data_IF_057754581006
#
_entry.id   IF_057754581006
#
_cell.length_a   1.000
_cell.length_b   1.000
_cell.length_c   1.000
_cell.angle_alpha   90.00
_cell.angle_beta   90.00
_cell.angle_gamma   90.00
#
_symmetry.space_group_name_H-M   'P 1'
#
loop_
_entity.id
_entity.type
_entity.pdbx_description
1 polymer ?
#
# COMPACT_ATOMS: atom_id res chain seq x y z
N UNK A 1 -185.81 -67.10 -116.18
CA UNK A 1 -186.17 -66.33 -117.44
C UNK A 1 -185.12 -65.58 -117.64
N UNK A 2 -184.29 -66.08 -118.43
CA UNK A 2 -184.58 -66.14 -119.38
C UNK A 2 -184.06 -64.38 -119.86
N UNK A 3 -182.71 -64.16 -120.77
CA UNK A 3 -182.64 -63.58 -122.03
C UNK A 3 -181.53 -63.14 -122.48
N UNK A 4 -181.02 -63.66 -123.11
CA UNK A 4 -179.97 -63.49 -124.20
C UNK A 4 -178.97 -62.61 -123.58
N UNK A 5 -177.95 -63.93 -123.40
CA UNK A 5 -176.04 -63.65 -123.54
C UNK A 5 -175.95 -62.79 -124.87
N UNK A 6 -175.65 -60.97 -125.03
CA UNK A 6 -175.42 -60.52 -126.26
C UNK A 6 -173.73 -60.99 -126.75
N UNK A 7 -173.80 -61.85 -127.99
CA UNK A 7 -172.58 -62.25 -128.39
C UNK A 7 -171.77 -61.21 -129.15
N UNK A 8 -172.16 -59.90 -129.14
CA UNK A 8 -171.63 -58.69 -129.65
C UNK A 8 -170.40 -58.56 -128.32
N UNK A 9 -170.81 -58.80 -127.40
CA UNK A 9 -169.61 -58.12 -126.15
C UNK A 9 -167.99 -58.32 -126.29
N UNK A 10 -167.56 -59.69 -126.82
CA UNK A 10 -165.95 -60.18 -127.55
C UNK A 10 -165.27 -59.17 -128.53
N UNK A 11 -166.21 -58.65 -129.02
CA UNK A 11 -166.19 -57.98 -130.75
C UNK A 11 -165.76 -56.47 -129.86
N UNK A 12 -166.88 -55.65 -129.57
CA UNK A 12 -166.42 -54.58 -128.36
C UNK A 12 -165.40 -54.75 -127.86
N UNK A 13 -164.98 -55.46 -126.90
CA UNK A 13 -163.70 -54.93 -126.49
C UNK A 13 -162.50 -55.63 -127.21
N UNK A 14 -162.54 -56.10 -128.86
CA UNK A 14 -161.51 -56.12 -129.08
C UNK A 14 -161.41 -54.65 -129.93
N UNK A 15 -162.70 -54.39 -130.55
CA UNK A 15 -162.68 -53.09 -131.12
C UNK A 15 -162.15 -51.96 -130.21
N UNK A 16 -162.17 -51.87 -129.14
CA UNK A 16 -161.98 -51.43 -127.79
C UNK A 16 -159.98 -51.12 -127.38
N UNK A 17 -159.61 -52.14 -127.81
CA UNK A 17 -158.38 -52.99 -127.88
C UNK A 17 -157.52 -52.41 -128.37
N UNK A 18 -158.18 -52.52 -130.05
CA UNK A 18 -157.37 -51.63 -131.36
C UNK A 18 -157.44 -50.65 -131.29
N UNK A 19 -158.56 -49.69 -131.12
CA UNK A 19 -158.80 -48.58 -130.36
C UNK A 19 -157.60 -47.95 -129.68
N UNK A 20 -157.68 -48.25 -128.40
CA UNK A 20 -157.01 -47.96 -127.59
C UNK A 20 -154.79 -48.67 -128.24
N UNK A 21 -155.24 -49.36 -128.90
CA UNK A 21 -153.68 -49.45 -129.81
C UNK A 21 -153.45 -48.55 -130.85
N UNK A 22 -154.20 -48.26 -130.90
CA UNK A 22 -154.39 -47.09 -132.43
C UNK A 22 -153.79 -45.70 -131.80
N UNK A 23 -154.87 -45.75 -130.33
CA UNK A 23 -154.28 -44.06 -129.48
C UNK A 23 -153.09 -44.55 -129.30
N UNK A 24 -152.05 -45.36 -128.82
CA UNK A 24 -150.68 -45.47 -128.53
C UNK A 24 -149.84 -45.12 -129.43
N UNK A 25 -150.00 -45.84 -130.86
CA UNK A 25 -149.59 -45.29 -131.56
C UNK A 25 -149.45 -44.13 -131.88
N UNK A 26 -150.40 -43.29 -132.18
CA UNK A 26 -150.61 -42.24 -132.57
C UNK A 26 -149.74 -41.35 -131.13
N UNK A 27 -149.71 -42.04 -130.31
CA UNK A 27 -149.34 -41.25 -128.82
C UNK A 27 -147.65 -40.97 -128.81
N UNK A 28 -147.09 -42.11 -130.03
CA UNK A 28 -145.70 -42.52 -130.18
C UNK A 28 -145.34 -41.28 -131.63
N UNK A 29 -146.74 -41.62 -132.42
CA UNK A 29 -145.87 -40.90 -134.26
C UNK A 29 -146.35 -39.00 -133.26
N UNK A 30 -147.07 -38.86 -132.36
CA UNK A 30 -146.79 -37.82 -132.00
C UNK A 30 -145.84 -36.64 -130.92
N UNK A 31 -144.93 -36.59 -132.56
CA UNK A 31 -143.91 -35.53 -131.62
C UNK A 31 -143.51 -34.40 -131.68
N UNK A 32 -144.30 -33.86 -130.43
CA UNK A 32 -143.93 -32.49 -129.59
C UNK A 32 -142.84 -31.74 -130.35
N UNK A 33 -143.12 -30.89 -130.29
CA UNK A 33 -141.84 -29.61 -130.79
C UNK A 33 -141.24 -29.01 -129.86
N UNK A 34 -140.01 -28.81 -129.75
CA UNK A 34 -138.77 -28.57 -129.29
C UNK A 34 -138.97 -26.63 -129.12
N UNK A 35 -138.94 -26.20 -127.95
CA UNK A 35 -138.03 -24.65 -128.55
C UNK A 35 -136.75 -24.51 -127.68
N UNK A 36 -135.75 -24.50 -128.48
CA UNK A 36 -133.99 -23.98 -128.41
C UNK A 36 -133.42 -24.49 -126.93
N UNK A 37 -133.05 -25.32 -126.98
CA UNK A 37 -131.75 -25.81 -125.75
C UNK A 37 -130.43 -25.26 -126.40
N UNK A 38 -130.27 -24.19 -125.97
CA UNK A 38 -128.49 -23.92 -125.87
C UNK A 38 -128.04 -22.63 -124.91
N UNK A 39 -128.48 -21.43 -124.39
CA UNK A 39 -128.52 -21.15 -123.33
C UNK A 39 -128.12 -21.22 -121.97
N UNK A 40 -128.71 -22.36 -121.37
CA UNK A 40 -128.19 -22.99 -120.27
C UNK A 40 -127.23 -23.42 -119.57
N UNK A 41 -126.08 -24.06 -121.00
CA UNK A 41 -125.09 -25.17 -120.68
C UNK A 41 -123.95 -24.18 -120.15
N UNK A 42 -124.00 -22.99 -120.59
CA UNK A 42 -122.81 -22.20 -120.53
C UNK A 42 -122.99 -21.10 -118.79
N UNK A 43 -124.10 -20.99 -118.21
CA UNK A 43 -124.26 -20.51 -117.22
C UNK A 43 -123.47 -21.18 -115.73
N UNK A 44 -123.40 -22.64 -116.05
CA UNK A 44 -123.20 -23.89 -115.09
C UNK A 44 -121.23 -24.08 -115.11
N UNK A 45 -121.11 -24.26 -116.48
CA UNK A 45 -119.84 -24.02 -116.32
C UNK A 45 -118.83 -22.98 -115.83
N UNK A 46 -119.54 -21.65 -116.38
CA UNK A 46 -118.67 -20.54 -115.57
C UNK A 46 -119.43 -20.03 -114.04
N UNK A 47 -120.62 -21.22 -113.22
CA UNK A 47 -120.28 -20.91 -111.85
C UNK A 47 -119.36 -21.38 -111.49
N UNK A 48 -119.12 -23.02 -111.85
CA UNK A 48 -117.84 -23.78 -111.64
C UNK A 48 -116.62 -23.53 -111.56
N UNK A 49 -116.19 -22.86 -112.66
CA UNK A 49 -114.57 -21.91 -112.96
C UNK A 49 -114.61 -20.84 -111.16
N UNK A 50 -116.10 -20.10 -111.07
CA UNK A 50 -115.51 -19.39 -110.37
C UNK A 50 -115.63 -19.78 -109.07
N UNK A 51 -116.24 -21.12 -108.63
CA UNK A 51 -116.07 -21.50 -107.18
C UNK A 51 -114.77 -22.10 -107.29
N UNK A 52 -114.18 -22.61 -108.56
CA UNK A 52 -112.69 -23.35 -108.11
C UNK A 52 -111.86 -22.46 -107.89
N UNK A 53 -112.01 -21.12 -108.23
CA UNK A 53 -110.94 -19.68 -107.98
C UNK A 53 -111.38 -19.11 -106.97
N UNK A 54 -112.52 -19.45 -105.92
CA UNK A 54 -112.54 -18.82 -104.48
C UNK A 54 -111.92 -19.77 -104.05
N UNK A 55 -112.18 -21.04 -104.04
CA UNK A 55 -111.30 -22.20 -103.43
C UNK A 55 -110.08 -22.20 -103.51
N UNK A 56 -109.18 -21.73 -104.33
CA UNK A 56 -107.99 -21.73 -104.72
C UNK A 56 -107.43 -19.96 -103.65
N UNK A 57 -108.09 -19.34 -103.80
CA UNK A 57 -107.43 -18.47 -103.60
C UNK A 57 -107.77 -17.95 -101.78
N UNK A 58 -109.04 -19.31 -101.14
CA UNK A 58 -109.30 -19.01 -99.97
C UNK A 58 -108.24 -20.23 -99.32
N UNK A 59 -107.45 -20.88 -99.89
CA UNK A 59 -106.60 -22.18 -99.65
C UNK A 59 -104.93 -21.51 -99.23
N UNK A 60 -104.78 -20.45 -100.45
CA UNK A 60 -103.70 -19.52 -100.73
C UNK A 60 -103.34 -18.66 -99.24
N UNK A 61 -104.75 -17.85 -98.60
CA UNK A 61 -104.96 -17.14 -97.71
C UNK A 61 -104.94 -17.54 -96.82
N UNK A 62 -105.13 -18.92 -96.35
CA UNK A 62 -104.95 -19.75 -95.23
C UNK A 62 -103.83 -20.23 -94.82
N UNK A 63 -102.90 -20.62 -96.41
CA UNK A 63 -101.36 -20.97 -95.86
C UNK A 63 -100.89 -19.81 -95.65
N UNK A 64 -101.13 -18.66 -96.21
CA UNK A 64 -100.26 -17.46 -95.73
C UNK A 64 -100.40 -16.83 -94.77
N UNK A 65 -101.73 -17.39 -93.98
CA UNK A 65 -101.99 -16.84 -92.91
C UNK A 65 -101.80 -17.98 -91.35
N UNK A 66 -101.48 -19.14 -92.08
CA UNK A 66 -100.80 -20.37 -91.10
C UNK A 66 -99.63 -19.98 -91.06
N UNK A 67 -98.63 -20.06 -92.01
CA UNK A 67 -97.42 -19.70 -92.18
C UNK A 67 -96.97 -18.34 -91.14
N UNK A 68 -97.98 -17.36 -91.32
CA UNK A 68 -97.45 -16.33 -90.56
C UNK A 68 -97.59 -16.08 -89.03
N UNK A 69 -98.63 -17.19 -88.77
CA UNK A 69 -98.80 -17.97 -87.09
C UNK A 69 -98.04 -18.40 -86.67
N UNK A 70 -97.58 -19.65 -87.32
CA UNK A 70 -96.74 -20.33 -87.44
C UNK A 70 -95.01 -19.91 -87.09
N UNK A 71 -94.94 -18.85 -87.54
CA UNK A 71 -93.66 -17.91 -87.65
C UNK A 71 -93.69 -17.40 -86.34
N UNK A 72 -94.75 -16.31 -85.76
CA UNK A 72 -94.97 -16.00 -84.72
C UNK A 72 -95.06 -16.75 -83.53
N UNK A 73 -95.65 -17.94 -83.57
CA UNK A 73 -95.93 -19.04 -82.37
C UNK A 73 -93.88 -19.65 -82.29
N UNK A 74 -93.29 -19.27 -83.34
CA UNK A 74 -91.79 -19.84 -83.54
C UNK A 74 -91.19 -18.95 -82.69
N UNK A 75 -91.54 -17.51 -82.86
CA UNK A 75 -90.54 -16.56 -82.60
C UNK A 75 -90.87 -16.30 -81.16
N UNK A 76 -92.10 -16.60 -80.76
CA UNK A 76 -92.63 -16.46 -79.37
C UNK A 76 -91.87 -17.10 -78.43
N UNK A 77 -92.00 -18.79 -78.80
CA UNK A 77 -91.66 -19.72 -78.25
C UNK A 77 -89.98 -19.84 -78.26
N UNK A 78 -88.88 -19.29 -78.97
CA UNK A 78 -87.68 -19.00 -79.03
C UNK A 78 -87.43 -18.22 -78.36
N UNK A 79 -88.24 -17.06 -78.12
CA UNK A 79 -87.88 -15.88 -77.34
C UNK A 79 -88.33 -15.99 -75.55
N UNK A 80 -89.11 -17.03 -75.36
CA UNK A 80 -89.53 -17.54 -74.01
C UNK A 80 -88.00 -18.52 -73.84
N UNK A 81 -88.27 -19.11 -74.91
CA UNK A 81 -86.61 -20.01 -74.79
C UNK A 81 -85.65 -19.25 -74.13
N UNK A 82 -85.27 -18.76 -75.23
CA UNK A 82 -83.87 -17.49 -74.47
C UNK A 82 -84.23 -16.85 -73.36
N UNK A 83 -85.39 -16.16 -73.09
CA UNK A 83 -85.71 -15.57 -72.06
C UNK A 83 -85.20 -16.76 -70.27
N UNK A 84 -85.91 -18.40 -70.64
CA UNK A 84 -85.60 -18.96 -69.67
C UNK A 84 -84.17 -19.50 -69.37
N UNK A 85 -83.50 -19.21 -70.82
CA UNK A 85 -82.09 -19.90 -70.70
C UNK A 85 -81.33 -18.70 -70.00
N UNK A 86 -81.62 -17.58 -70.13
CA UNK A 86 -80.67 -16.39 -69.74
C UNK A 86 -81.13 -16.30 -68.37
N UNK A 87 -82.58 -16.39 -67.99
CA UNK A 87 -82.73 -16.60 -65.99
C UNK A 87 -82.66 -17.32 -65.89
N UNK A 88 -82.38 -18.50 -66.33
CA UNK A 88 -81.46 -19.61 -65.85
C UNK A 88 -79.80 -19.64 -65.46
N UNK A 89 -79.26 -19.28 -66.66
CA UNK A 89 -77.95 -18.27 -66.41
C UNK A 89 -77.81 -17.81 -65.72
N UNK A 90 -78.48 -16.71 -65.70
CA UNK A 90 -78.28 -15.48 -64.27
C UNK A 90 -78.59 -16.08 -63.26
N UNK A 91 -79.41 -17.08 -62.72
CA UNK A 91 -79.97 -17.78 -61.19
C UNK A 91 -78.56 -18.71 -60.94
N UNK A 92 -77.92 -19.70 -62.14
CA UNK A 92 -76.75 -19.83 -61.76
C UNK A 92 -75.57 -19.29 -61.59
N UNK A 93 -75.14 -18.05 -62.06
CA UNK A 93 -73.85 -17.34 -61.78
C UNK A 93 -74.14 -16.37 -60.36
N UNK A 94 -75.58 -16.35 -60.03
CA UNK A 94 -75.76 -15.98 -58.64
C UNK A 94 -75.59 -16.50 -57.79
N UNK A 95 -75.85 -18.08 -57.98
CA UNK A 95 -76.07 -18.87 -56.98
C UNK A 95 -74.40 -19.26 -56.80
N UNK A 96 -73.68 -19.01 -58.44
CA UNK A 96 -72.19 -19.94 -58.06
C UNK A 96 -71.69 -18.09 -56.95
N UNK A 97 -71.84 -16.99 -57.70
CA UNK A 97 -70.88 -15.88 -56.91
C UNK A 97 -71.72 -16.35 -54.97
N UNK A 98 -72.76 -16.73 -54.76
CA UNK A 98 -73.20 -16.63 -53.75
C UNK A 98 -72.18 -17.78 -52.67
N UNK A 99 -72.10 -18.71 -53.57
CA UNK A 99 -70.71 -19.76 -52.96
C UNK A 99 -69.91 -19.34 -52.85
N UNK A 100 -69.20 -18.36 -54.08
CA UNK A 100 -67.43 -17.79 -54.28
C UNK A 100 -67.64 -17.04 -52.78
N UNK A 101 -68.72 -15.78 -52.67
CA UNK A 101 -68.58 -15.24 -51.60
C UNK A 101 -68.60 -15.73 -50.12
N UNK A 102 -69.48 -16.57 -49.96
CA UNK A 102 -69.54 -17.35 -48.78
C UNK A 102 -68.54 -18.36 -48.55
N UNK A 103 -67.93 -18.76 -49.54
CA UNK A 103 -66.31 -19.56 -49.50
C UNK A 103 -65.23 -18.09 -49.01
N UNK A 104 -65.29 -17.02 -49.14
CA UNK A 104 -64.36 -16.16 -49.33
C UNK A 104 -64.55 -15.06 -47.99
N UNK A 105 -65.96 -15.43 -47.36
CA UNK A 105 -66.35 -15.39 -46.27
C UNK A 105 -65.63 -16.30 -45.03
N UNK A 106 -65.32 -17.71 -45.46
CA UNK A 106 -64.97 -18.50 -44.82
C UNK A 106 -63.34 -18.59 -44.49
N UNK A 107 -62.63 -18.11 -45.30
CA UNK A 107 -61.36 -18.16 -45.10
C UNK A 107 -60.98 -16.97 -44.87
N UNK A 108 -61.67 -16.13 -45.03
CA UNK A 108 -61.48 -14.32 -43.87
C UNK A 108 -61.72 -14.72 -42.70
N UNK A 109 -62.65 -15.26 -42.21
CA UNK A 109 -63.43 -16.06 -40.54
C UNK A 109 -62.19 -17.14 -40.51
N UNK A 110 -61.66 -17.90 -40.51
CA UNK A 110 -60.47 -19.15 -40.42
C UNK A 110 -59.46 -18.17 -40.57
N UNK A 111 -59.18 -17.04 -41.28
CA UNK A 111 -57.38 -16.75 -40.97
C UNK A 111 -58.14 -15.71 -40.19
N UNK A 112 -58.90 -15.12 -39.74
CA UNK A 112 -59.17 -14.17 -38.39
C UNK A 112 -59.01 -15.40 -37.00
N UNK A 113 -59.35 -16.11 -37.34
CA UNK A 113 -59.43 -16.92 -35.77
C UNK A 113 -58.18 -17.35 -35.58
N UNK A 114 -57.84 -18.21 -37.02
CA UNK A 114 -56.22 -18.23 -36.88
C UNK A 114 -54.89 -17.42 -36.49
N UNK A 115 -55.09 -15.82 -37.18
CA UNK A 115 -54.57 -14.80 -36.55
C UNK A 115 -54.71 -15.15 -34.79
N UNK A 116 -55.81 -14.60 -34.54
CA UNK A 116 -56.18 -14.34 -33.43
C UNK A 116 -55.54 -15.29 -32.37
N UNK A 117 -55.66 -16.55 -32.58
CA UNK A 117 -55.06 -17.90 -31.81
C UNK A 117 -53.61 -17.74 -31.74
N UNK A 118 -52.77 -17.42 -33.10
CA UNK A 118 -51.62 -17.59 -33.01
C UNK A 118 -51.13 -16.41 -32.24
N UNK A 119 -51.45 -15.30 -32.16
CA UNK A 119 -51.34 -13.80 -31.85
C UNK A 119 -51.21 -14.32 -29.74
N UNK A 120 -52.35 -14.88 -29.18
CA UNK A 120 -52.91 -15.59 -28.20
C UNK A 120 -51.88 -16.62 -27.92
N UNK A 121 -51.32 -17.35 -28.74
CA UNK A 121 -50.22 -18.39 -27.64
C UNK A 121 -49.07 -18.11 -27.97
N UNK A 122 -48.37 -16.78 -28.90
CA UNK A 122 -47.44 -16.10 -29.05
C UNK A 122 -47.22 -15.32 -27.36
N UNK A 123 -48.42 -14.71 -27.18
CA UNK A 123 -48.50 -13.74 -25.93
C UNK A 123 -48.46 -14.80 -24.78
N UNK A 124 -48.92 -15.87 -24.77
CA UNK A 124 -48.96 -16.76 -23.61
C UNK A 124 -47.40 -17.12 -23.53
N UNK A 125 -46.88 -17.41 -24.28
CA UNK A 125 -45.36 -17.46 -24.42
C UNK A 125 -44.43 -16.94 -23.99
N UNK A 126 -44.84 -15.64 -24.28
CA UNK A 126 -44.13 -14.42 -24.28
C UNK A 126 -44.27 -14.24 -22.35
N UNK A 127 -45.30 -14.41 -22.29
CA UNK A 127 -45.80 -14.34 -20.76
C UNK A 127 -44.89 -15.50 -19.72
N UNK A 128 -45.15 -16.08 -19.93
CA UNK A 128 -44.80 -17.69 -19.20
C UNK A 128 -42.64 -17.88 -19.42
N UNK A 129 -42.40 -17.05 -20.45
CA UNK A 129 -41.13 -16.99 -20.96
C UNK A 129 -40.54 -15.71 -19.68
N UNK A 130 -41.01 -14.70 -19.43
CA UNK A 130 -41.23 -13.46 -18.83
C UNK A 130 -40.92 -14.33 -16.95
N UNK A 131 -42.30 -15.13 -16.86
CA UNK A 131 -42.19 -15.29 -15.63
C UNK A 131 -41.44 -16.38 -15.39
N UNK A 132 -40.58 -17.27 -15.85
CA UNK A 132 -39.53 -18.47 -15.80
C UNK A 132 -38.26 -17.06 -15.52
N UNK A 133 -38.25 -16.65 -16.10
CA UNK A 133 -37.05 -15.29 -16.17
C UNK A 133 -37.06 -14.89 -15.27
N UNK A 134 -38.23 -13.92 -14.52
CA UNK A 134 -38.40 -13.55 -13.18
C UNK A 134 -37.89 -14.43 -11.92
N UNK A 135 -38.46 -15.85 -12.01
CA UNK A 135 -38.33 -16.82 -11.16
C UNK A 135 -37.03 -17.57 -10.89
N UNK A 136 -36.04 -17.49 -12.60
CA UNK A 136 -34.36 -17.63 -12.44
C UNK A 136 -34.15 -16.66 -11.55
N UNK A 137 -33.93 -15.19 -12.15
CA UNK A 137 -33.05 -14.10 -11.58
C UNK A 137 -33.85 -14.22 -9.83
N UNK A 138 -34.93 -14.54 -9.37
CA UNK A 138 -34.71 -14.53 -7.75
C UNK A 138 -34.51 -15.66 -7.10
N UNK A 139 -34.63 -16.58 -7.74
CA UNK A 139 -33.62 -17.77 -7.27
C UNK A 139 -31.67 -17.71 -7.60
N UNK A 140 -31.56 -17.13 -8.30
CA UNK A 140 -30.30 -16.75 -8.45
C UNK A 140 -30.05 -15.49 -7.26
N UNK A 141 -30.47 -14.43 -7.34
CA UNK A 141 -30.46 -13.26 -6.35
C UNK A 141 -30.79 -14.22 -4.38
N UNK A 142 -32.12 -15.12 -4.69
CA UNK A 142 -31.86 -15.92 -3.34
C UNK A 142 -30.35 -16.88 -2.67
N UNK A 143 -29.74 -17.46 -4.07
CA UNK A 143 -28.24 -17.64 -3.96
C UNK A 143 -26.93 -17.19 -3.84
N UNK A 144 -27.32 -15.87 -4.32
CA UNK A 144 -26.21 -15.25 -4.09
C UNK A 144 -26.62 -14.83 -2.94
N UNK A 145 -27.72 -13.88 -2.13
CA UNK A 145 -27.78 -13.72 -0.43
C UNK A 145 -27.14 -14.40 0.41
N UNK A 146 -27.53 -15.63 0.23
CA UNK A 146 -27.15 -17.15 0.71
C UNK A 146 -25.76 -17.20 0.92
N UNK A 147 -25.19 -16.78 -0.34
CA UNK A 147 -23.77 -16.71 -0.53
C UNK A 147 -23.14 -15.80 0.33
N UNK A 148 -23.26 -14.53 -0.23
CA UNK A 148 -22.90 -13.17 0.86
C UNK A 148 -23.08 -13.75 2.11
N UNK A 149 -24.33 -14.30 2.97
CA UNK A 149 -24.42 -14.48 4.47
C UNK A 149 -23.39 -15.60 4.89
N UNK A 150 -23.12 -16.32 3.97
CA UNK A 150 -22.47 -17.48 4.37
C UNK A 150 -20.51 -16.71 4.54
N UNK A 151 -20.17 -16.06 3.87
CA UNK A 151 -19.13 -15.13 3.44
C UNK A 151 -18.98 -14.31 4.53
N UNK A 152 -20.02 -13.60 4.97
CA UNK A 152 -20.24 -12.65 5.91
C UNK A 152 -19.64 -13.50 7.19
N UNK A 153 -20.62 -14.59 7.49
CA UNK A 153 -20.18 -15.19 8.66
C UNK A 153 -18.97 -15.97 8.59
N UNK A 154 -17.91 -16.47 7.45
CA UNK A 154 -16.91 -16.98 7.54
C UNK A 154 -15.67 -16.15 7.85
N UNK A 155 -16.09 -14.47 7.32
CA UNK A 155 -14.82 -13.36 7.74
C UNK A 155 -15.51 -13.16 9.33
N UNK A 156 -16.62 -13.25 9.98
CA UNK A 156 -17.12 -13.09 11.57
C UNK A 156 -15.93 -14.18 12.19
N UNK A 157 -16.39 -14.64 11.99
CA UNK A 157 -15.61 -16.03 12.18
C UNK A 157 -13.99 -16.29 12.16
N UNK A 158 -13.63 -15.86 10.87
CA UNK A 158 -12.52 -16.03 10.86
C UNK A 158 -11.95 -14.50 12.31
N UNK A 159 -12.37 -13.21 11.68
CA UNK A 159 -12.33 -12.22 12.66
C UNK A 159 -12.13 -12.78 14.04
N UNK A 160 -13.07 -13.30 14.78
CA UNK A 160 -13.43 -13.87 15.97
C UNK A 160 -11.97 -14.75 16.47
N UNK A 161 -11.89 -15.73 15.51
CA UNK A 161 -11.01 -16.61 16.14
C UNK A 161 -9.41 -16.02 16.01
N UNK A 162 -9.42 -15.24 15.06
CA UNK A 162 -7.66 -14.30 15.07
C UNK A 162 -7.89 -13.58 16.35
N UNK A 163 -8.89 -12.54 16.44
CA UNK A 163 -8.80 -11.64 18.22
C UNK A 163 -8.75 -12.60 18.90
N UNK A 164 -9.29 -13.45 19.35
CA UNK A 164 -9.21 -14.57 20.21
C UNK A 164 -7.55 -15.21 20.60
N UNK A 165 -6.64 -15.51 19.40
CA UNK A 165 -5.63 -16.30 19.16
C UNK A 165 -4.72 -15.23 19.74
N UNK A 166 -4.42 -13.56 19.13
CA UNK A 166 -3.92 -12.85 19.67
C UNK A 166 -4.13 -12.37 20.72
N UNK A 167 -5.07 -12.68 21.37
CA UNK A 167 -5.64 -12.05 23.12
C UNK A 167 -4.77 -12.99 23.85
N UNK A 168 -4.88 -14.42 23.33
CA UNK A 168 -4.05 -15.59 24.04
C UNK A 168 -2.97 -14.98 23.82
N UNK A 169 -1.96 -15.09 22.65
CA UNK A 169 -0.29 -14.89 22.73
C UNK A 169 -0.46 -13.68 23.11
N UNK A 170 -0.78 -12.55 23.33
CA UNK A 170 -0.58 -11.13 24.09
C UNK A 170 -0.59 -11.80 25.90
N UNK A 171 -1.56 -12.59 26.38
CA UNK A 171 -1.38 -12.75 27.57
C UNK A 171 -0.38 -13.88 27.54
N UNK A 172 -0.37 -15.01 26.69
CA UNK A 172 0.97 -15.73 27.21
C UNK A 172 2.46 -15.34 27.00
N UNK A 173 2.83 -13.73 26.18
CA UNK A 173 3.71 -13.48 26.21
C UNK A 173 3.97 -12.11 27.31
N UNK A 174 2.72 -11.60 27.70
CA UNK A 174 2.67 -10.81 29.13
C UNK A 174 2.74 -11.71 30.33
N UNK A 175 2.65 -13.07 30.13
CA UNK A 175 3.24 -13.85 31.75
C UNK A 175 4.35 -14.27 31.47
N UNK A 176 5.23 -14.41 30.35
CA UNK A 176 6.58 -14.98 29.93
C UNK A 176 7.48 -13.53 30.02
N UNK A 177 7.05 -12.56 29.49
CA UNK A 177 7.42 -11.21 30.23
C UNK A 177 7.74 -10.83 31.98
N UNK A 178 6.89 -11.70 32.37
CA UNK A 178 6.82 -11.32 34.18
C UNK A 178 7.24 -12.29 34.66
N UNK A 179 7.70 -13.61 34.32
CA UNK A 179 8.44 -14.49 34.46
C UNK A 179 9.95 -14.75 34.01
N UNK A 180 9.78 -13.92 33.32
CA UNK A 180 11.67 -13.61 32.70
C UNK A 180 12.03 -12.30 33.67
N UNK A 181 11.13 -11.62 34.28
CA UNK A 181 11.72 -10.05 35.15
C UNK A 181 11.60 -10.73 36.48
N UNK A 182 11.10 -11.45 36.70
CA UNK A 182 11.24 -12.19 38.12
C UNK A 182 12.48 -13.48 38.09
N UNK A 183 13.13 -13.49 37.23
CA UNK A 183 13.61 -14.44 36.72
C UNK A 183 15.30 -13.45 37.08
N UNK A 184 15.18 -12.89 36.21
CA UNK A 184 16.62 -11.76 36.08
C UNK A 184 16.53 -11.08 37.33
N UNK A 185 15.10 -10.56 38.65
CA UNK A 185 15.81 -9.96 39.42
C UNK A 185 16.08 -10.76 40.61
N UNK A 186 15.65 -11.97 40.65
CA UNK A 186 16.75 -12.79 41.05
C UNK A 186 17.71 -12.88 40.74
N UNK A 187 18.09 -13.19 39.88
CA UNK A 187 19.36 -13.23 39.51
C UNK A 187 20.39 -12.07 39.70
N UNK A 188 20.09 -10.70 39.70
CA UNK A 188 20.75 -9.94 39.99
C UNK A 188 20.52 -9.84 41.71
N UNK A 189 19.41 -9.71 42.21
CA UNK A 189 19.51 -10.27 43.36
C UNK A 189 20.66 -11.24 44.13
N UNK A 190 20.68 -12.75 43.39
CA UNK A 190 22.31 -13.04 43.69
C UNK A 190 23.30 -12.92 43.88
N UNK A 191 23.26 -12.21 42.57
CA UNK A 191 24.71 -11.90 42.34
C UNK A 191 24.98 -10.42 42.77
N UNK A 192 23.94 -9.73 43.43
CA UNK A 192 24.26 -8.07 44.72
C UNK A 192 24.84 -9.02 45.97
N UNK A 193 24.20 -10.20 45.94
CA UNK A 193 24.34 -10.81 47.04
C UNK A 193 25.67 -11.33 47.17
N UNK A 194 26.19 -12.20 46.53
CA UNK A 194 27.63 -12.90 46.17
C UNK A 194 28.39 -11.94 46.22
N UNK A 195 28.20 -10.72 45.20
CA UNK A 195 29.45 -9.53 45.13
C UNK A 195 29.45 -8.87 47.07
N UNK A 196 28.32 -8.58 47.76
CA UNK A 196 28.87 -8.14 48.69
C UNK A 196 29.56 -8.83 49.59
N UNK A 197 29.19 -10.53 49.65
CA UNK A 197 29.89 -11.24 50.74
C UNK A 197 31.68 -11.49 49.80
N UNK A 198 31.59 -11.16 48.44
CA UNK A 198 33.07 -11.15 47.74
C UNK A 198 34.04 -9.68 48.49
N UNK A 199 33.18 -8.79 48.12
CA UNK A 199 33.65 -7.50 49.05
C UNK A 199 34.05 -7.65 50.74
N UNK A 200 33.24 -8.27 51.54
CA UNK A 200 33.61 -8.77 52.80
C UNK A 200 34.62 -9.68 53.11
N UNK A 201 34.98 -10.49 52.19
CA UNK A 201 36.11 -11.75 52.44
C UNK A 201 37.02 -10.69 51.63
N UNK A 202 36.90 -10.16 50.73
CA UNK A 202 38.27 -9.14 50.26
C UNK A 202 38.58 -8.16 51.39
N UNK A 203 37.91 -7.75 52.15
CA UNK A 203 38.12 -6.38 53.17
C UNK A 203 38.11 -7.29 54.21
N UNK A 204 38.22 -7.96 55.04
CA UNK A 204 38.57 -8.95 55.86
C UNK A 204 39.89 -9.45 55.08
N UNK A 205 40.41 -10.28 53.96
CA UNK A 205 41.66 -10.78 53.77
C UNK A 205 42.56 -9.27 53.89
N UNK A 206 42.17 -7.62 53.47
CA UNK A 206 42.90 -7.07 53.15
C UNK A 206 43.63 -6.76 54.09
N UNK A 207 41.91 -6.40 55.37
CA UNK A 207 42.51 -6.04 56.95
C UNK A 207 43.58 -6.86 57.11
N UNK A 208 43.32 -7.97 57.41
CA UNK A 208 44.39 -9.33 57.69
C UNK A 208 46.27 -8.92 57.24
N UNK A 209 45.92 -8.73 56.13
CA UNK A 209 47.15 -8.85 55.29
C UNK A 209 47.89 -7.15 55.58
N UNK A 210 47.22 -6.58 56.05
CA UNK A 210 47.64 -5.09 56.25
C UNK A 210 47.99 -4.65 57.38
N UNK A 211 47.19 -5.42 58.51
CA UNK A 211 47.55 -5.17 59.71
C UNK A 211 48.87 -6.31 59.87
N UNK A 212 48.92 -7.38 59.85
CA UNK A 212 49.94 -8.17 59.59
C UNK A 212 51.44 -7.48 58.76
N UNK A 213 51.11 -6.90 57.76
CA UNK A 213 52.20 -6.12 56.86
C UNK A 213 52.73 -4.79 57.47
N UNK A 214 51.53 -4.01 58.21
CA UNK A 214 52.01 -2.63 59.01
C UNK A 214 52.63 -3.22 60.60
N UNK A 215 52.05 -4.10 61.32
CA UNK A 215 52.91 -4.39 62.23
C UNK A 215 53.99 -4.63 62.47
N UNK A 216 54.14 -5.65 61.03
CA UNK A 216 55.76 -6.22 61.17
C UNK A 216 56.70 -5.10 60.53
N UNK A 217 56.29 -4.07 59.81
CA UNK A 217 57.34 -2.83 59.47
C UNK A 217 57.39 -2.07 59.96
N UNK A 218 56.09 -1.86 60.70
CA UNK A 218 56.48 -0.62 61.38
C UNK A 218 57.02 -0.99 63.02
N UNK A 219 57.09 -2.70 63.64
CA UNK A 219 57.64 -2.95 64.38
C UNK A 219 59.23 -3.40 63.64
N UNK A 220 59.50 -3.37 62.51
CA UNK A 220 60.89 -3.47 62.37
C UNK A 220 61.78 -1.80 62.29
N UNK A 221 60.77 -0.81 61.98
CA UNK A 221 61.24 0.41 61.66
C UNK A 221 61.34 1.30 63.13
N UNK A 222 60.39 0.81 63.66
CA UNK A 222 60.50 1.06 65.14
C UNK A 222 61.68 0.27 65.97
N UNK A 223 62.25 -0.69 65.54
CA UNK A 223 62.82 -1.36 66.39
C UNK A 223 64.65 -0.43 65.73
N UNK A 224 64.45 0.18 64.45
CA UNK A 224 65.92 0.65 64.30
C UNK A 224 66.06 2.30 64.56
N UNK A 225 64.89 2.41 64.90
CA UNK A 225 65.08 3.81 65.10
C UNK A 225 65.11 3.87 66.87
N UNK A 226 64.46 2.89 67.60
CA UNK A 226 65.04 2.55 69.20
C UNK A 226 66.58 2.71 69.42
N UNK A 227 66.84 1.46 68.34
CA UNK A 227 68.24 0.92 68.33
C UNK A 227 68.97 2.34 67.77
N UNK A 228 68.94 3.46 67.22
CA UNK A 228 69.27 4.20 66.74
C UNK A 228 69.33 5.58 67.95
N UNK A 229 68.39 6.14 68.69
CA UNK A 229 67.92 6.43 70.24
C UNK A 229 69.11 6.08 71.00
N UNK A 230 69.07 4.81 71.43
CA UNK A 230 70.10 4.36 72.33
C UNK A 230 71.69 4.33 71.92
N UNK A 231 71.67 4.30 70.35
CA UNK A 231 73.12 5.03 70.10
C UNK A 231 73.10 6.47 70.16
N UNK A 232 72.53 7.03 70.13
CA UNK A 232 72.70 8.45 70.45
C UNK A 232 72.75 8.87 71.91
N UNK A 233 71.89 8.25 72.83
CA UNK A 233 71.85 8.72 74.14
C UNK A 233 73.72 8.12 74.18
N UNK A 234 73.96 7.03 74.04
CA UNK A 234 75.41 6.67 74.14
C UNK A 234 76.33 7.65 73.53
N UNK A 235 76.19 8.31 72.81
CA UNK A 235 76.67 9.28 71.90
C UNK A 235 76.45 10.62 72.64
N UNK A 236 75.39 10.98 73.31
CA UNK A 236 75.60 11.94 74.06
C UNK A 236 76.45 11.84 75.37
N UNK A 237 76.13 10.69 75.67
CA UNK A 237 77.18 10.55 76.86
C UNK A 237 78.62 10.46 77.22
N UNK A 238 79.05 10.36 75.51
CA UNK A 238 80.78 10.77 75.31
C UNK A 238 81.02 12.54 74.80
N UNK A 239 79.62 13.04 75.13
CA UNK A 239 79.84 14.38 75.07
C UNK A 239 79.88 15.37 75.88
N UNK A 240 79.64 14.76 77.19
CA UNK A 240 79.46 14.90 78.51
C UNK A 240 80.60 15.33 78.95
N UNK A 241 81.72 13.94 78.87
CA UNK A 241 83.52 14.05 79.13
C UNK A 241 84.26 14.96 77.78
N UNK A 242 84.01 15.30 76.82
CA UNK A 242 84.51 16.23 75.67
C UNK A 242 84.30 17.74 76.48
N UNK A 243 83.33 17.90 76.80
CA UNK A 243 83.08 19.40 77.31
C UNK A 243 83.94 19.55 78.72
N UNK A 244 85.00 18.88 79.44
CA UNK A 244 86.00 18.85 80.46
C UNK A 244 87.03 18.97 79.72
N UNK A 245 87.56 18.93 78.29
CA UNK A 245 88.49 19.06 77.78
C UNK A 245 89.04 20.22 77.15
N UNK A 246 88.09 21.04 76.84
CA UNK A 246 88.08 22.33 76.45
C UNK A 246 88.65 23.73 77.72
N UNK A 247 88.57 23.25 79.10
CA UNK A 247 88.92 24.37 80.01
C UNK A 247 90.48 24.81 79.65
N UNK A 248 91.08 23.55 79.38
CA UNK A 248 92.76 23.71 79.50
C UNK A 248 93.43 24.33 78.40
N UNK A 249 92.95 24.35 77.45
CA UNK A 249 93.53 25.07 76.30
C UNK A 249 93.13 26.88 76.42
N UNK A 250 92.70 27.20 77.32
CA UNK A 250 92.20 28.65 77.59
C UNK A 250 93.41 28.61 78.66
N UNK A 251 93.43 27.92 79.75
CA UNK A 251 94.88 27.88 80.96
C UNK A 251 95.99 28.27 80.06
N UNK A 252 96.57 27.56 79.11
CA UNK A 252 97.25 27.56 78.42
C UNK A 252 97.82 28.79 77.49
N UNK A 253 96.90 29.60 77.16
CA UNK A 253 97.02 31.10 76.23
C UNK A 253 97.28 32.14 77.26
N UNK A 254 97.00 32.12 78.82
CA UNK A 254 96.99 33.09 79.94
C UNK A 254 98.28 33.21 80.49
N UNK A 255 99.62 32.68 80.03
CA UNK A 255 100.89 32.84 80.05
C UNK A 255 101.64 33.75 79.13
N UNK A 256 102.04 34.94 79.77
CA UNK A 256 102.62 36.32 79.31
C UNK A 256 103.98 34.94 78.36
N UNK A 257 104.61 34.39 79.20
CA UNK A 257 106.02 33.66 78.29
C UNK A 257 105.74 32.72 77.50
N UNK A 258 104.30 32.10 77.16
CA UNK A 258 103.90 30.97 76.44
C UNK A 258 103.96 31.51 75.65
N UNK A 259 102.52 32.65 75.46
CA UNK A 259 102.28 33.48 74.54
C UNK A 259 103.61 33.80 73.72
N UNK A 260 104.18 34.53 74.45
CA UNK A 260 105.81 35.26 73.53
C UNK A 260 106.12 33.83 72.81
N UNK A 261 106.71 32.35 72.90
CA UNK A 261 107.05 31.66 72.52
C UNK A 261 106.05 31.36 71.40
N UNK A 262 104.92 31.28 71.93
CA UNK A 262 103.92 31.05 70.82
C UNK A 262 104.26 32.20 69.17
N UNK A 263 103.73 33.16 69.74
CA UNK A 263 104.15 33.86 68.55
C UNK A 263 105.44 34.24 68.12
N UNK A 264 106.72 33.65 68.71
CA UNK A 264 108.11 33.73 68.03
C UNK A 264 107.57 32.52 66.50
N UNK A 265 107.26 31.38 67.31
CA UNK A 265 107.02 30.13 66.29
C UNK A 265 106.23 30.65 65.08
N UNK A 266 105.18 31.48 65.09
CA UNK A 266 104.15 32.07 64.38
C UNK A 266 104.72 32.78 63.63
N UNK A 267 105.78 33.88 64.03
CA UNK A 267 106.36 34.01 63.04
C UNK A 267 107.91 33.20 62.25
N UNK A 268 108.41 32.67 63.01
CA UNK A 268 109.09 31.89 62.10
C UNK A 268 108.71 31.16 61.03
N UNK A 269 107.08 30.54 61.46
CA UNK A 269 106.70 29.82 60.39
C UNK A 269 106.37 30.52 58.64
N UNK A 270 105.46 31.99 59.27
CA UNK A 270 105.13 32.58 58.82
C UNK A 270 105.92 33.25 57.68
N UNK A 271 107.36 33.28 57.98
CA UNK A 271 108.61 34.00 57.40
C UNK A 271 108.99 32.76 56.72
N UNK A 272 109.52 31.67 57.00
CA UNK A 272 109.49 30.41 56.56
C UNK A 272 108.69 29.93 55.12
N UNK A 273 107.60 30.38 55.17
CA UNK A 273 106.04 30.04 54.29
C UNK A 273 106.35 31.08 53.35
N UNK A 274 107.34 32.44 53.78
CA UNK A 274 106.91 33.90 52.45
C UNK A 274 108.67 34.35 51.97
N UNK A 275 109.88 33.48 52.56
CA UNK A 275 110.88 33.44 52.35
C UNK A 275 111.97 32.72 52.16
N UNK A 276 112.61 32.51 51.47
CA UNK A 276 113.58 31.86 51.52
C UNK A 276 114.69 31.50 52.67
N UNK A 277 114.97 30.69 53.10
CA UNK A 277 115.70 30.48 54.48
C UNK A 277 117.27 31.30 54.43
N UNK A 278 117.35 31.58 52.87
CA UNK A 278 118.93 32.71 53.19
C UNK A 278 118.75 34.28 53.17
N UNK A 279 117.46 34.41 53.24
CA UNK A 279 116.80 35.74 53.11
C UNK A 279 116.42 36.26 54.92
N UNK A 280 116.29 35.52 55.20
CA UNK A 280 116.25 35.82 56.83
C UNK A 280 116.70 35.04 57.90
N UNK A 281 117.21 36.03 59.02
CA UNK A 281 117.83 35.22 59.72
C UNK A 281 116.98 35.28 61.46
N UNK A 282 117.51 34.06 62.24
CA UNK A 282 116.55 34.28 63.82
C UNK A 282 117.79 34.39 64.49
N UNK A 283 117.70 35.44 65.45
CA UNK A 283 118.58 35.64 66.67
C UNK A 283 119.74 36.57 66.41
N UNK A 284 119.61 37.58 64.96
CA UNK A 284 120.71 38.58 65.02
C UNK A 284 120.83 39.50 65.63
N UNK A 285 121.96 39.91 65.98
CA UNK A 285 122.47 41.15 66.47
C UNK A 285 122.66 42.43 65.13
N UNK A 286 121.20 43.37 65.21
CA UNK A 286 121.67 44.25 64.16
C UNK A 286 122.55 45.22 64.06
N UNK A 287 123.70 45.46 65.26
CA UNK A 287 124.15 46.67 65.17
C UNK A 287 126.03 45.57 65.97
N UNK A 288 126.88 46.20 65.26
CA UNK A 288 128.46 45.40 65.70
C UNK A 288 128.44 45.39 67.14
N UNK A 289 128.14 46.57 67.67
CA UNK A 289 128.47 47.25 69.17
C UNK A 289 127.17 46.84 70.01
N UNK A 290 126.51 46.08 70.32
CA UNK A 290 125.31 45.59 71.09
C UNK A 290 125.18 44.25 71.14
N UNK A 291 124.86 43.42 72.37
CA UNK A 291 124.68 42.71 72.79
C UNK A 291 122.75 42.28 72.30
N UNK A 292 122.14 43.11 72.23
CA UNK A 292 120.36 42.52 72.01
C UNK A 292 120.52 42.19 70.40
N UNK A 293 120.17 40.78 70.53
CA UNK A 293 119.62 40.27 69.44
C UNK A 293 118.19 40.13 69.38
N UNK A 294 117.30 40.72 67.84
CA UNK A 294 116.26 40.31 67.54
C UNK A 294 115.63 39.11 67.18
N UNK A 295 114.14 38.75 67.46
CA UNK A 295 113.98 37.31 67.39
C UNK A 295 114.07 36.87 65.96
N UNK A 296 113.53 37.89 64.90
CA UNK A 296 114.36 37.72 63.44
C UNK A 296 114.78 39.16 62.99
N UNK A 297 115.77 38.85 61.47
CA UNK A 297 115.94 39.55 60.83
C UNK A 297 116.09 39.67 59.43
N UNK A 298 115.43 40.45 58.41
CA UNK A 298 115.74 40.29 56.84
C UNK A 298 116.90 40.96 56.79
N UNK A 299 117.43 40.14 55.50
CA UNK A 299 118.58 40.50 54.62
C UNK A 299 118.18 41.45 53.47
N UNK A 300 118.83 42.40 53.56
CA UNK A 300 118.33 43.63 52.47
C UNK A 300 119.77 43.84 51.58
N UNK A 301 120.05 43.91 50.36
CA UNK A 301 121.51 44.37 49.62
C UNK A 301 121.09 45.42 50.18
N UNK A 302 122.54 45.85 50.81
CA UNK A 302 123.22 47.24 50.84
C UNK A 302 123.58 48.02 49.53
N UNK A 303 123.76 49.07 49.87
CA UNK A 303 124.09 49.75 48.84
C UNK A 303 125.34 50.51 48.98
N UNK A 304 126.50 50.16 50.00
CA UNK A 304 128.09 50.70 49.91
C UNK A 304 128.69 49.49 49.30
N UNK A 305 129.95 50.04 48.60
CA UNK A 305 131.20 49.40 47.81
C UNK A 305 131.40 47.68 49.07
N UNK A 306 131.78 47.99 50.00
CA UNK A 306 132.04 46.92 50.86
C UNK A 306 131.20 45.92 51.14
N UNK A 307 130.11 45.33 50.00
CA UNK A 307 128.82 44.65 50.07
C UNK A 307 128.06 44.16 51.31
N UNK A 308 128.26 44.73 52.38
CA UNK A 308 127.93 44.48 54.02
C UNK A 308 126.13 43.98 53.36
N UNK A 309 125.38 43.24 53.74
CA UNK A 309 123.97 43.34 53.97
C UNK A 309 123.21 44.32 55.06
N UNK A 310 122.58 45.11 54.87
CA UNK A 310 121.61 46.01 55.43
C UNK A 310 120.55 44.82 56.18
N UNK A 311 120.65 44.66 57.90
CA UNK A 311 119.73 44.08 58.06
C UNK A 311 118.46 44.69 59.43
N UNK A 312 117.22 44.75 58.42
CA UNK A 312 115.87 44.55 59.00
C UNK A 312 115.56 44.20 60.34
N UNK A 313 115.14 44.50 61.55
CA UNK A 313 114.88 43.66 62.42
C UNK A 313 113.96 43.87 62.52
N UNK A 314 112.91 42.69 62.88
CA UNK A 314 111.28 42.23 63.26
C UNK A 314 111.37 41.43 64.84
N UNK A 315 110.54 42.12 65.39
CA UNK A 315 110.55 41.52 66.79
C UNK A 315 108.90 41.26 67.13
N UNK A 316 108.96 39.66 67.70
CA UNK A 316 107.39 39.11 67.86
C UNK A 316 106.86 40.13 69.44
N UNK A 317 108.12 41.09 69.79
CA UNK A 317 107.09 40.98 71.29
C UNK A 317 106.04 41.97 70.50
N UNK A 318 104.50 41.96 70.79
CA UNK A 318 103.86 43.25 70.76
C UNK A 318 102.41 43.00 71.91
N UNK A 319 102.53 43.79 72.99
CA UNK A 319 101.50 44.11 73.94
C UNK A 319 100.57 43.73 73.75
N UNK A 320 99.71 42.56 73.49
CA UNK A 320 98.53 42.16 72.58
C UNK A 320 97.27 42.93 73.83
N UNK A 321 97.61 43.15 75.41
CA UNK A 321 97.01 43.42 76.27
C UNK A 321 96.37 44.21 76.02
N UNK A 322 97.40 45.42 75.90
CA UNK A 322 97.08 46.70 76.10
C UNK A 322 96.30 46.92 74.33
N UNK A 323 96.67 46.49 73.71
CA UNK A 323 96.08 46.24 72.18
C UNK A 323 94.42 46.27 72.26
N UNK A 324 94.51 44.96 73.14
CA UNK A 324 93.15 44.84 73.21
C UNK A 324 91.84 45.59 74.04
N UNK A 325 92.58 46.48 75.16
CA UNK A 325 92.10 47.46 76.04
C UNK A 325 91.80 48.27 75.10
N UNK A 326 92.71 48.62 74.11
CA UNK A 326 92.48 49.79 73.09
C UNK A 326 91.45 49.02 72.01
N UNK A 327 91.38 48.01 71.59
CA UNK A 327 90.29 47.98 70.70
C UNK A 327 89.08 47.81 71.32
N UNK A 328 88.79 47.17 72.37
CA UNK A 328 87.63 47.21 73.38
C UNK A 328 86.99 47.94 73.37
N UNK A 329 87.61 49.43 74.38
CA UNK A 329 87.78 50.67 74.31
C UNK A 329 87.04 50.98 72.88
N UNK A 330 88.22 51.07 71.93
CA UNK A 330 87.40 51.27 70.80
C UNK A 330 85.78 51.06 70.28
N UNK A 331 85.66 49.82 70.13
CA UNK A 331 83.92 48.99 70.13
C UNK A 331 83.46 49.13 70.86
N UNK A 332 83.53 49.70 71.89
CA UNK A 332 82.57 50.52 73.02
C UNK A 332 82.16 51.85 72.39
N UNK A 333 82.93 52.73 71.86
CA UNK A 333 83.03 53.82 71.51
C UNK A 333 83.35 54.78 72.79
N UNK A 334 84.48 54.53 73.27
CA UNK A 334 84.74 55.54 74.66
C UNK A 334 85.91 55.92 74.21
N UNK A 335 85.92 57.71 73.53
CA UNK A 335 86.63 58.23 73.27
C UNK A 335 87.78 58.33 74.26
N UNK A 336 87.54 59.12 75.36
CA UNK A 336 88.59 59.08 76.58
C UNK A 336 89.51 57.77 76.84
N UNK A 337 88.54 56.34 76.90
CA UNK A 337 89.30 55.25 77.65
C UNK A 337 90.00 55.06 76.53
N UNK A 338 89.91 54.99 74.89
CA UNK A 338 90.55 54.74 73.87
C UNK A 338 91.76 55.64 74.03
N UNK A 339 92.21 56.97 73.88
CA UNK A 339 92.96 57.71 73.71
C UNK A 339 93.83 57.62 75.26
N UNK A 340 93.34 57.13 76.34
CA UNK A 340 94.51 56.98 77.63
C UNK A 340 94.70 55.42 77.21
N UNK A 341 94.20 53.82 76.64
CA UNK A 341 94.74 52.95 76.69
C UNK A 341 95.85 53.05 75.37
N UNK A 342 95.55 53.97 74.48
CA UNK A 342 96.36 54.42 73.47
C UNK A 342 97.59 54.83 73.80
N UNK A 343 97.37 56.02 74.96
CA UNK A 343 99.19 56.36 75.42
C UNK A 343 99.97 55.20 76.34
N UNK A 344 98.95 54.25 76.50
CA UNK A 344 99.89 53.25 77.69
C UNK A 344 100.45 51.96 76.98
N UNK A 345 99.41 51.81 75.22
CA UNK A 345 100.21 51.16 74.45
C UNK A 345 101.62 51.53 73.87
N UNK A 346 101.64 52.86 73.21
CA UNK A 346 102.39 53.50 72.55
C UNK A 346 103.91 53.84 73.77
N UNK A 347 103.81 54.13 75.01
CA UNK A 347 104.40 54.03 76.05
C UNK A 347 105.57 52.64 76.30
N UNK A 348 104.54 51.36 75.99
CA UNK A 348 105.09 50.20 76.20
C UNK A 348 105.68 49.61 74.70
N UNK A 349 105.44 50.31 73.77
CA UNK A 349 106.16 49.82 72.45
C UNK A 349 107.30 50.91 72.55
N UNK A 350 107.01 51.66 72.48
CA UNK A 350 108.21 52.83 73.16
C UNK A 350 109.68 52.43 73.57
#
# INVERSE_FOLDING_TARGET
>A
MDLSNPVWLPWLALAALLLNLLLLLALLLRRPRRPADVAARDEVRQWLDQQGERLERGLRQEMVEGARSGRQELAQALASFQSAVTAQGAEAVRTQNAQVDALAMQLTQLRGTLGDTLVGQLQQLALTMTQQAQEATRTQNAQIDAFAQQLAHLRGSLSETLTQQLQQLSEANARRVQEMRATLEQQIGALQAANSAKLDEMRQTVDEKLHATLEQRLGERFKQVAERLEQVHKGLGEMQTLAQGVGDLKHLLANVKTRGTFGEAQLGQLLEQVFAPEQYAAQVATRPDTRHAVDFAIRLPGRGDDGAPLWLPIDAKFPIEDYQRLLDAQQRADAGAAEAAGKALEARIR
#
